data_IF_363249023831
#
_entry.id   IF_363249023831
#
_cell.length_a   1.000
_cell.length_b   1.000
_cell.length_c   1.000
_cell.angle_alpha   90.00
_cell.angle_beta   90.00
_cell.angle_gamma   90.00
#
_symmetry.space_group_name_H-M   'P 1'
#
loop_
_entity.id
_entity.type
_entity.pdbx_description
1 polymer ?
#
# COMPACT_ATOMS: atom_id res chain seq x y z
N UNK A 1 9.71 -23.58 -47.40
CA UNK A 1 9.52 -24.29 -45.52
C UNK A 1 10.41 -23.27 -44.81
N UNK A 2 11.77 -23.19 -45.21
CA UNK A 2 12.12 -22.41 -43.77
C UNK A 2 11.56 -20.95 -43.77
N UNK A 3 11.86 -20.13 -45.40
CA UNK A 3 11.49 -18.51 -45.07
C UNK A 3 10.12 -18.65 -44.69
N UNK A 4 9.28 -19.72 -44.72
CA UNK A 4 7.79 -19.42 -44.77
C UNK A 4 7.39 -19.13 -43.74
N UNK A 5 8.34 -20.30 -42.44
CA UNK A 5 7.76 -20.61 -41.22
C UNK A 5 8.59 -19.19 -40.98
N UNK A 6 9.66 -18.41 -40.96
CA UNK A 6 10.18 -17.12 -40.78
C UNK A 6 9.68 -16.30 -41.01
N UNK A 7 8.93 -15.56 -41.86
CA UNK A 7 7.81 -15.22 -41.70
C UNK A 7 6.35 -15.02 -41.29
N UNK A 8 5.86 -16.23 -41.04
CA UNK A 8 5.20 -16.40 -39.74
C UNK A 8 5.40 -16.00 -38.92
N UNK A 9 6.57 -16.14 -38.32
CA UNK A 9 7.00 -16.26 -37.00
C UNK A 9 7.14 -14.87 -36.42
N UNK A 10 8.08 -14.21 -37.90
CA UNK A 10 8.11 -12.60 -37.78
C UNK A 10 6.05 -11.63 -37.82
N UNK A 11 5.76 -12.04 -38.72
CA UNK A 11 4.66 -11.72 -38.29
C UNK A 11 3.59 -11.97 -36.84
N UNK A 12 3.82 -12.75 -36.19
CA UNK A 12 2.94 -13.57 -35.29
C UNK A 12 4.29 -12.72 -33.67
N UNK A 13 5.21 -12.21 -33.87
CA UNK A 13 6.11 -11.51 -33.08
C UNK A 13 5.42 -9.91 -33.12
N UNK A 14 5.37 -9.41 -34.19
CA UNK A 14 4.47 -8.24 -34.55
C UNK A 14 3.11 -8.02 -34.28
N UNK A 15 2.24 -9.08 -34.65
CA UNK A 15 1.22 -9.21 -34.02
C UNK A 15 1.10 -8.86 -32.79
N UNK A 16 1.95 -9.85 -31.32
CA UNK A 16 1.74 -9.57 -30.60
C UNK A 16 2.55 -8.56 -29.67
N UNK A 17 3.81 -7.64 -30.56
CA UNK A 17 4.21 -6.51 -29.73
C UNK A 17 3.14 -5.57 -29.99
N UNK A 18 2.47 -5.70 -30.88
CA UNK A 18 0.76 -4.45 -30.96
C UNK A 18 -0.07 -4.86 -30.00
N UNK A 19 -0.67 -6.15 -29.85
CA UNK A 19 -1.64 -6.07 -28.83
C UNK A 19 -1.18 -6.00 -27.54
N UNK A 20 0.53 -6.17 -27.09
CA UNK A 20 1.27 -5.81 -25.41
C UNK A 20 1.38 -4.39 -25.91
N UNK A 21 1.43 -3.33 -26.79
CA UNK A 21 1.78 -1.97 -27.12
C UNK A 21 0.13 -1.62 -26.84
N UNK A 22 -0.83 -2.03 -27.06
CA UNK A 22 -1.98 -1.51 -26.60
C UNK A 22 -2.69 -1.29 -25.71
N UNK A 23 -2.43 -2.66 -24.78
CA UNK A 23 -2.75 -3.25 -23.64
C UNK A 23 -2.07 -2.37 -22.32
N UNK A 24 -0.60 -1.84 -22.60
CA UNK A 24 -0.22 -1.36 -21.92
C UNK A 24 -0.30 0.28 -22.00
N UNK A 25 -0.59 0.73 -23.56
CA UNK A 25 -1.54 2.13 -23.53
C UNK A 25 -3.05 1.98 -22.68
N UNK A 26 -3.69 1.47 -22.82
CA UNK A 26 -4.87 1.08 -22.09
C UNK A 26 -4.52 1.40 -20.84
N UNK A 27 -3.98 0.70 -20.03
CA UNK A 27 -3.38 0.34 -18.55
C UNK A 27 -3.08 1.76 -18.39
N UNK A 28 -2.47 2.23 -18.91
CA UNK A 28 -1.58 4.10 -18.85
C UNK A 28 -2.58 4.99 -18.83
N UNK A 29 -3.62 4.84 -19.74
CA UNK A 29 -4.84 6.08 -20.35
C UNK A 29 -6.03 5.30 -18.64
N UNK A 30 -6.15 4.70 -18.54
CA UNK A 30 -7.02 4.10 -16.83
C UNK A 30 -6.39 4.32 -16.26
N UNK A 31 -5.23 4.77 -15.82
CA UNK A 31 -4.26 5.22 -14.50
C UNK A 31 -4.33 6.75 -14.54
N UNK A 32 -4.07 7.40 -15.80
CA UNK A 32 -4.50 8.91 -16.22
C UNK A 32 -5.90 9.11 -15.58
N UNK A 33 -6.98 8.59 -16.11
CA UNK A 33 -8.27 8.95 -15.85
C UNK A 33 -8.41 8.83 -14.25
N UNK A 34 -7.86 7.74 -13.86
CA UNK A 34 -8.21 7.52 -12.33
C UNK A 34 -7.43 8.87 -11.09
N UNK A 35 -6.78 9.58 -11.98
CA UNK A 35 -5.89 10.57 -11.27
C UNK A 35 -6.39 11.95 -11.64
N UNK A 36 -6.96 11.71 -12.72
CA UNK A 36 -7.97 13.55 -13.11
C UNK A 36 -9.31 13.40 -12.44
N UNK A 37 -9.89 12.21 -12.03
CA UNK A 37 -11.38 12.59 -11.01
C UNK A 37 -10.93 12.90 -9.82
N UNK A 38 -12.02 13.77 -9.73
CA UNK A 38 -12.10 14.57 -8.21
C UNK A 38 -12.66 13.64 -7.18
N UNK A 39 -11.53 13.76 -6.48
CA UNK A 39 -11.68 12.72 -4.92
C UNK A 39 -12.81 12.69 -4.14
N UNK A 40 -13.64 11.91 -3.86
CA UNK A 40 -14.76 11.84 -3.22
C UNK A 40 -14.64 11.35 -1.45
N UNK A 41 -13.02 11.23 -1.28
CA UNK A 41 -12.71 10.88 0.18
C UNK A 41 -11.25 11.26 0.66
N UNK A 42 -10.77 11.29 1.56
CA UNK A 42 -10.36 12.18 2.58
C UNK A 42 -9.09 11.12 2.52
N UNK A 43 -7.92 11.77 3.49
CA UNK A 43 -6.77 10.94 4.38
C UNK A 43 -7.72 9.74 5.60
N UNK A 44 -9.09 10.46 6.41
CA UNK A 44 -9.26 9.77 7.25
C UNK A 44 -10.02 7.84 6.73
N UNK A 45 -10.06 8.28 4.98
CA UNK A 45 -11.11 7.19 4.82
C UNK A 45 -9.89 5.88 4.47
N UNK A 46 -8.88 6.43 4.05
CA UNK A 46 -7.42 5.30 4.03
C UNK A 46 -7.33 4.85 5.17
N UNK A 47 -7.17 5.44 6.32
CA UNK A 47 -7.09 4.66 7.77
C UNK A 47 -8.26 3.91 7.94
N UNK A 48 -9.24 4.66 7.87
CA UNK A 48 -10.70 3.67 8.15
C UNK A 48 -10.74 2.36 7.25
N UNK A 49 -10.14 2.41 5.95
CA UNK A 49 -10.49 1.50 5.21
C UNK A 49 -9.22 0.28 5.44
N UNK A 50 -7.85 1.19 5.87
CA UNK A 50 -6.87 -0.13 6.84
C UNK A 50 -7.47 -0.89 8.23
N UNK A 51 -8.13 -0.28 8.92
CA UNK A 51 -8.87 -0.62 10.10
C UNK A 51 -9.96 -0.97 9.96
N UNK A 52 -10.62 -1.24 8.97
CA UNK A 52 -11.51 -2.54 8.12
C UNK A 52 -11.58 -3.42 7.48
N UNK A 53 -10.04 -3.89 7.50
CA UNK A 53 -9.58 -4.53 6.14
C UNK A 53 -10.14 -4.78 5.06
N UNK A 54 -10.28 -3.23 4.29
CA UNK A 54 -10.80 -3.36 3.29
C UNK A 54 -9.86 -2.91 2.35
N UNK A 55 -8.89 -3.42 1.46
CA UNK A 55 -7.66 -3.79 0.99
C UNK A 55 -8.20 -3.54 -0.32
N UNK A 56 -9.37 -3.27 -1.04
CA UNK A 56 -10.10 -2.79 -2.53
C UNK A 56 -9.99 -1.31 -2.25
N UNK A 57 -10.85 -0.50 -1.36
CA UNK A 57 -11.02 0.55 -1.10
C UNK A 57 -9.20 1.19 -0.77
N UNK A 58 -8.33 0.40 0.01
CA UNK A 58 -7.18 1.05 0.11
C UNK A 58 -6.20 1.45 -0.56
N UNK A 59 -6.05 0.19 -1.81
CA UNK A 59 -5.61 0.02 -2.84
C UNK A 59 -6.17 1.17 -3.74
N UNK A 60 -7.36 1.29 -4.25
CA UNK A 60 -7.95 2.48 -4.47
C UNK A 60 -7.55 3.76 -4.47
N UNK A 61 -7.46 4.28 -2.98
CA UNK A 61 -6.88 5.84 -2.35
C UNK A 61 -6.19 5.62 -2.46
N UNK A 62 -4.93 5.38 -2.40
CA UNK A 62 -3.34 4.73 -2.30
C UNK A 62 -2.84 5.19 -4.15
N UNK A 63 -3.51 4.77 -4.84
CA UNK A 63 -2.91 4.72 -6.57
C UNK A 63 -3.67 6.20 -6.94
N UNK A 64 -4.75 6.89 -5.91
CA UNK A 64 -5.19 8.25 -6.33
C UNK A 64 -4.67 9.34 -5.59
N UNK A 65 -3.68 9.00 -4.34
CA UNK A 65 -3.40 9.67 -3.38
C UNK A 65 -2.50 9.10 -2.82
N UNK A 66 -1.46 9.08 -3.48
CA UNK A 66 -0.43 8.10 -2.81
C UNK A 66 0.31 9.07 -1.37
N UNK A 67 0.13 10.70 -1.85
CA UNK A 67 0.71 11.06 -0.75
C UNK A 67 0.24 11.00 0.47
N UNK A 68 -1.08 10.40 0.92
CA UNK A 68 -2.12 10.20 2.10
C UNK A 68 -1.09 9.13 2.99
N UNK A 69 -0.46 8.28 2.08
CA UNK A 69 0.06 6.87 2.96
C UNK A 69 0.34 6.89 4.44
N UNK A 70 1.03 8.41 4.67
CA UNK A 70 1.42 8.09 5.95
C UNK A 70 0.77 9.45 6.64
N UNK A 71 -0.58 10.06 5.91
CA UNK A 71 -0.93 10.98 6.85
C UNK A 71 -1.78 10.37 8.51
N UNK A 72 -1.94 11.28 9.22
CA UNK A 72 -1.93 10.84 10.49
C UNK A 72 -3.29 11.74 10.79
N UNK A 73 -4.09 10.98 11.96
CA UNK A 73 -4.53 12.57 12.79
C UNK A 73 -4.08 12.96 13.55
N UNK A 74 -5.20 13.48 14.62
CA UNK A 74 -4.50 14.72 15.80
C UNK A 74 -3.72 14.09 16.71
N UNK A 75 -3.74 12.63 16.65
CA UNK A 75 -2.77 11.56 17.84
C UNK A 75 -1.90 11.34 17.07
N UNK A 76 -1.51 11.51 15.69
CA UNK A 76 -0.32 11.03 15.15
C UNK A 76 -0.66 9.53 14.57
N UNK A 77 -1.92 9.33 14.33
CA UNK A 77 -2.09 7.61 14.08
C UNK A 77 -2.39 7.75 12.23
N UNK A 78 -1.22 7.34 11.73
CA UNK A 78 -1.69 6.90 10.37
C UNK A 78 -2.44 5.33 9.85
N UNK A 79 -1.94 4.78 8.76
CA UNK A 79 -3.37 3.86 8.61
C UNK A 79 -2.44 2.75 8.83
N UNK A 80 -1.46 2.57 9.29
CA UNK A 80 -0.23 1.37 9.46
C UNK A 80 -1.05 1.03 10.94
N UNK A 81 -0.70 2.01 11.85
CA UNK A 81 -1.34 2.15 13.35
C UNK A 81 -2.67 1.66 13.04
N UNK A 82 -3.89 1.40 12.16
CA UNK A 82 -4.97 1.21 12.72
C UNK A 82 -5.26 -0.45 12.10
N UNK A 83 -4.25 -0.23 10.98
CA UNK A 83 -4.19 -2.17 10.65
C UNK A 83 -3.84 -3.00 11.56
N UNK A 84 -2.39 -2.50 12.38
CA UNK A 84 -1.83 -3.33 12.57
C UNK A 84 -2.90 -3.32 14.52
N UNK A 85 -3.25 -1.88 14.81
CA UNK A 85 -4.37 -2.15 16.17
C UNK A 85 -5.27 -3.68 16.01
N UNK A 86 -6.08 -3.74 14.65
CA UNK A 86 -7.30 -4.88 14.72
C UNK A 86 -6.54 -6.15 14.23
N UNK A 87 -5.54 -5.94 13.48
CA UNK A 87 -4.26 -7.16 13.02
C UNK A 87 -4.53 -7.60 11.41
N UNK A 88 -5.12 -6.83 10.66
CA UNK A 88 -5.16 -6.37 9.59
C UNK A 88 -3.95 -7.14 8.45
N UNK A 89 -3.58 -8.26 8.32
CA UNK A 89 -2.40 -8.91 8.06
C UNK A 89 -2.35 -7.87 6.26
N UNK A 90 -3.77 -8.05 5.92
CA UNK A 90 -3.65 -7.66 3.86
C UNK A 90 -3.42 -5.70 3.87
N UNK A 91 -4.40 -5.43 4.70
CA UNK A 91 -4.06 -4.27 4.71
C UNK A 91 -2.67 -3.72 5.20
N UNK A 92 -1.70 -4.27 5.85
CA UNK A 92 -0.75 -3.69 6.66
C UNK A 92 0.48 -4.24 5.32
N UNK A 93 0.52 -5.62 4.84
CA UNK A 93 0.92 -5.76 3.59
C UNK A 93 0.85 -4.76 2.01
N UNK A 94 -0.12 -4.20 2.33
CA UNK A 94 -0.66 -3.33 1.23
C UNK A 94 -0.05 -1.90 1.25
N UNK A 95 -0.18 -2.05 2.74
CA UNK A 95 0.77 -0.29 3.05
C UNK A 95 2.37 -0.45 2.84
N UNK A 96 2.76 -1.45 3.51
CA UNK A 96 4.19 -1.50 3.14
C UNK A 96 4.77 -1.78 1.62
N UNK A 97 3.99 -2.26 0.37
CA UNK A 97 3.64 -2.13 -0.85
C UNK A 97 4.12 -0.85 -1.15
N UNK A 98 3.35 -0.01 -0.98
CA UNK A 98 3.14 1.16 -1.56
C UNK A 98 4.18 2.23 -0.80
N UNK A 99 4.95 1.80 0.34
CA UNK A 99 6.23 2.32 0.70
C UNK A 99 5.82 3.24 1.59
N UNK A 100 4.82 3.16 2.53
CA UNK A 100 4.79 3.61 4.09
C UNK A 100 5.97 3.36 5.32
N UNK A 101 5.93 4.77 5.76
CA UNK A 101 6.94 4.26 6.67
C UNK A 101 6.45 3.37 7.91
N UNK A 102 7.43 2.16 7.87
CA UNK A 102 6.91 1.08 8.69
C UNK A 102 7.40 1.66 10.03
N UNK A 103 7.60 2.36 10.21
CA UNK A 103 8.62 3.09 11.98
C UNK A 103 7.88 4.45 11.94
N UNK A 104 6.72 4.74 11.36
CA UNK A 104 5.74 5.47 11.90
C UNK A 104 5.56 5.69 13.40
N UNK A 105 5.54 6.58 14.35
CA UNK A 105 5.00 6.44 15.49
C UNK A 105 3.84 7.55 15.59
N UNK A 106 3.13 6.75 16.46
CA UNK A 106 1.91 7.91 17.19
C UNK A 106 2.28 9.02 17.64
N UNK A 107 1.34 9.84 18.01
CA UNK A 107 1.67 11.20 18.88
C UNK A 107 2.07 12.25 18.13
N UNK A 108 1.87 13.34 18.42
CA UNK A 108 1.83 14.49 17.95
C UNK A 108 3.38 15.61 18.48
N UNK A 109 4.24 16.46 17.76
CA UNK A 109 5.21 17.32 18.48
C UNK A 109 5.79 16.68 19.33
N UNK A 110 5.87 17.76 20.73
CA UNK A 110 6.84 16.43 21.78
C UNK A 110 6.47 14.90 22.41
N UNK A 111 5.27 14.72 22.46
CA UNK A 111 4.79 13.60 22.83
C UNK A 111 4.66 12.93 21.68
N UNK A 112 6.07 11.98 21.23
CA UNK A 112 5.91 11.19 20.60
C UNK A 112 5.53 9.76 20.80
N UNK A 113 4.66 9.14 20.79
CA UNK A 113 3.82 7.75 20.92
C UNK A 113 4.76 6.56 20.27
N UNK A 114 4.49 5.60 20.51
CA UNK A 114 4.63 4.15 20.13
C UNK A 114 4.95 3.97 18.59
N UNK A 115 6.06 3.49 18.17
CA UNK A 115 5.77 3.04 16.48
C UNK A 115 5.04 1.46 16.59
N UNK A 116 4.49 1.44 14.79
CA UNK A 116 3.90 0.57 15.10
C UNK A 116 4.08 -0.69 15.18
N UNK A 117 5.21 -1.28 15.92
CA UNK A 117 5.66 -2.76 16.15
C UNK A 117 5.72 -2.96 17.70
N UNK A 118 5.59 -1.52 18.04
CA UNK A 118 5.28 -1.17 19.63
C UNK A 118 3.84 -1.56 20.01
N UNK A 119 2.86 -1.20 19.11
CA UNK A 119 1.93 -1.33 19.24
C UNK A 119 1.39 -2.46 19.08
N UNK A 120 1.92 -3.26 17.99
CA UNK A 120 1.56 -4.73 17.70
C UNK A 120 2.17 -6.15 18.50
N UNK A 121 3.13 -5.40 19.15
CA UNK A 121 3.28 -6.28 20.48
C UNK A 121 2.51 -6.28 21.85
N UNK A 122 1.93 -4.74 21.67
CA UNK A 122 1.50 -4.64 22.89
C UNK A 122 -0.32 -5.16 22.52
N UNK A 123 -0.83 -5.19 21.36
CA UNK A 123 -1.73 -5.28 21.38
C UNK A 123 -2.64 -7.10 20.51
N UNK A 124 -1.21 -7.18 20.03
CA UNK A 124 -1.86 -8.49 19.43
C UNK A 124 -0.67 -9.54 20.04
N UNK A 125 -0.86 -11.09 19.81
CA UNK A 125 0.08 -12.19 19.88
C UNK A 125 1.32 -12.03 19.07
N UNK A 126 2.35 -12.43 20.18
CA UNK A 126 3.55 -12.39 19.80
C UNK A 126 4.12 -13.33 18.56
N UNK A 127 3.09 -13.97 18.28
CA UNK A 127 3.60 -14.75 16.99
C UNK A 127 2.27 -14.25 15.93
N UNK A 128 1.69 -12.98 16.05
CA UNK A 128 0.79 -12.62 14.88
C UNK A 128 1.48 -12.71 13.49
N UNK A 129 1.16 -13.17 12.65
CA UNK A 129 1.34 -12.65 11.57
C UNK A 129 1.83 -11.06 11.05
N UNK A 130 1.13 -10.08 11.54
CA UNK A 130 1.63 -8.37 11.70
C UNK A 130 2.97 -8.36 12.46
N UNK A 131 2.98 -9.23 13.23
CA UNK A 131 4.09 -8.42 14.06
C UNK A 131 5.35 -9.39 13.37
N UNK A 132 5.26 -10.74 12.58
CA UNK A 132 6.48 -11.01 12.06
C UNK A 132 6.59 -10.36 10.74
N UNK A 133 5.73 -10.02 10.10
CA UNK A 133 5.50 -9.01 8.95
C UNK A 133 5.92 -7.51 9.08
N UNK A 134 6.08 -6.99 10.07
CA UNK A 134 6.73 -5.88 10.30
C UNK A 134 8.23 -6.15 10.88
N UNK A 135 8.41 -6.72 11.29
CA UNK A 135 9.77 -7.42 11.41
C UNK A 135 11.10 -7.41 10.30
N UNK A 136 9.91 -7.96 9.42
CA UNK A 136 10.64 -8.76 8.26
C UNK A 136 10.93 -7.77 7.30
N UNK A 137 9.99 -6.46 7.55
CA UNK A 137 9.76 -4.86 6.81
C UNK A 137 11.28 -4.24 7.68
N UNK A 138 12.07 -4.13 8.43
CA UNK A 138 13.01 -3.42 9.43
C UNK A 138 11.81 -2.32 10.22
N UNK A 139 10.94 -3.19 10.67
CA UNK A 139 10.13 -1.89 11.51
C UNK A 139 10.93 -2.28 13.24
N UNK A 140 10.89 -1.31 14.26
CA UNK A 140 11.63 -1.58 15.32
C UNK A 140 11.05 -0.82 16.09
N UNK A 141 11.13 -1.45 17.14
CA UNK A 141 10.51 -1.10 18.71
C UNK A 141 10.40 0.31 18.87
N UNK A 142 9.85 1.18 18.82
CA UNK A 142 10.07 2.67 19.79
C UNK A 142 8.74 2.63 20.28
N UNK A 143 9.39 2.45 21.89
CA UNK A 143 7.88 3.01 22.88
C UNK A 143 7.99 4.64 22.57
N UNK A 144 6.57 5.19 23.29
CA UNK A 144 6.47 6.27 23.49
C UNK A 144 7.31 7.38 25.01
N UNK A 145 7.81 8.32 24.74
CA UNK A 145 7.97 8.73 25.59
C UNK A 145 9.97 8.51 25.58
N UNK A 146 10.37 7.97 24.49
CA UNK A 146 11.67 7.99 24.16
C UNK A 146 11.91 9.22 22.86
#
# INVERSE_FOLDING_TARGET
AQEEADRIAKEEADRLARVKTERLAQEEAKKRKLKEEPVNFTAQDIRFAAARGNVHALRRYLNQKPEWIDASDSNGWCAIHEGVRIGHVESIKLLIEFGCDVNARTGTGNDLGGSALWWAEKVLAEHHPVVKLLKQNGAVVIPPGT
#
